data_IF_143773777812
#
_entry.id   IF_143773777812
#
_cell.length_a   1.000
_cell.length_b   1.000
_cell.length_c   1.000
_cell.angle_alpha   90.00
_cell.angle_beta   90.00
_cell.angle_gamma   90.00
#
_symmetry.space_group_name_H-M   'P 1'
#
loop_
_entity.id
_entity.type
_entity.pdbx_description
1 polymer ?
#
# COMPACT_ATOMS: atom_id res chain seq x y z
N UNK A 1 -20.35 -9.33 -24.86
CA UNK A 1 -19.01 -9.31 -24.62
C UNK A 1 -18.79 -10.43 -24.44
N UNK A 2 -17.37 -11.09 -25.21
CA UNK A 2 -17.05 -12.23 -25.55
C UNK A 2 -15.80 -12.49 -25.02
N UNK A 3 -15.26 -11.04 -24.73
CA UNK A 3 -13.93 -10.72 -24.03
C UNK A 3 -13.30 -11.33 -22.72
N UNK A 4 -11.92 -11.23 -22.46
CA UNK A 4 -11.67 -11.60 -21.28
C UNK A 4 -10.31 -9.96 -21.51
N UNK A 5 -10.84 -8.85 -20.31
CA UNK A 5 -9.47 -8.08 -20.37
C UNK A 5 -8.81 -7.95 -19.05
N UNK A 6 -7.76 -8.12 -19.02
CA UNK A 6 -6.54 -8.25 -18.12
C UNK A 6 -5.93 -6.53 -17.95
N UNK A 7 -6.17 -6.05 -16.80
CA UNK A 7 -5.50 -4.73 -16.73
C UNK A 7 -4.57 -4.79 -15.55
N UNK A 8 -3.13 -4.64 -15.92
CA UNK A 8 -2.27 -4.79 -14.61
C UNK A 8 -1.40 -3.68 -14.56
N UNK A 9 -1.94 -3.12 -12.95
CA UNK A 9 -1.03 -1.50 -12.21
C UNK A 9 -1.24 -0.34 -13.53
N UNK A 10 -2.29 -0.05 -14.10
CA UNK A 10 -2.68 1.16 -15.04
C UNK A 10 -2.56 2.32 -13.84
N UNK A 11 -1.82 3.37 -14.64
CA UNK A 11 -1.97 4.35 -14.08
C UNK A 11 -1.09 4.96 -13.24
N UNK A 12 -0.04 4.06 -12.72
CA UNK A 12 1.41 3.98 -12.48
C UNK A 12 2.63 4.63 -13.16
N UNK A 13 2.28 5.82 -14.48
CA UNK A 13 3.26 6.43 -15.05
C UNK A 13 2.85 7.89 -14.90
N UNK A 14 2.16 8.20 -13.71
CA UNK A 14 1.86 9.90 -13.47
C UNK A 14 1.68 10.17 -11.79
N UNK A 15 1.31 11.15 -11.52
CA UNK A 15 0.90 11.11 -9.97
C UNK A 15 0.23 10.54 -9.58
N UNK A 16 0.10 10.65 -7.96
CA UNK A 16 -0.62 9.22 -7.80
C UNK A 16 -2.33 9.26 -7.84
N UNK A 17 -2.86 10.98 -7.72
CA UNK A 17 -4.20 11.43 -7.55
C UNK A 17 -4.53 11.47 -9.03
N UNK A 18 -3.66 11.34 -10.18
CA UNK A 18 -3.77 11.42 -11.99
C UNK A 18 -3.98 9.69 -11.93
N UNK A 19 -3.47 9.03 -11.49
CA UNK A 19 -3.31 7.35 -11.79
C UNK A 19 -4.60 6.89 -11.04
N UNK A 20 -4.82 6.93 -10.06
CA UNK A 20 -5.99 6.75 -9.26
C UNK A 20 -6.92 6.96 -10.44
N UNK A 21 -7.32 7.76 -10.33
CA UNK A 21 -8.46 9.07 -11.42
C UNK A 21 -8.90 8.13 -12.95
N UNK A 22 -7.35 8.13 -13.61
CA UNK A 22 -7.90 7.39 -14.53
C UNK A 22 -8.07 5.71 -14.01
N UNK A 23 -7.36 4.89 -13.42
CA UNK A 23 -8.05 3.53 -12.89
C UNK A 23 -9.17 3.33 -12.46
N UNK A 24 -9.71 4.27 -12.25
CA UNK A 24 -10.98 4.21 -11.62
C UNK A 24 -11.71 4.53 -12.67
N UNK A 25 -11.55 5.80 -13.44
CA UNK A 25 -13.02 5.84 -14.54
C UNK A 25 -12.99 4.83 -15.40
N UNK A 26 -11.60 4.18 -15.94
CA UNK A 26 -11.61 2.65 -16.95
C UNK A 26 -12.33 1.69 -16.06
N UNK A 27 -12.22 1.60 -14.75
CA UNK A 27 -12.65 0.24 -13.60
C UNK A 27 -14.48 0.37 -14.12
N UNK A 28 -14.95 1.80 -14.08
CA UNK A 28 -16.71 1.91 -13.99
C UNK A 28 -16.79 2.18 -15.57
N UNK A 29 -15.86 2.58 -16.32
CA UNK A 29 -16.77 2.68 -17.95
C UNK A 29 -16.52 1.41 -18.20
N UNK A 30 -15.92 0.01 -18.26
CA UNK A 30 -15.82 -1.15 -18.13
C UNK A 30 -17.15 -2.13 -17.69
N UNK A 31 -17.39 -1.58 -16.23
CA UNK A 31 -18.50 -2.35 -15.61
C UNK A 31 -19.87 -1.36 -15.78
N UNK A 32 -20.61 -0.19 -16.36
CA UNK A 32 -21.14 0.79 -16.75
C UNK A 32 -21.74 0.55 -18.40
N UNK A 33 -20.80 0.15 -19.11
CA UNK A 33 -21.01 0.31 -20.64
C UNK A 33 -21.34 -1.29 -20.83
N UNK A 34 -22.95 -1.07 -21.34
CA UNK A 34 -23.85 -2.46 -21.51
C UNK A 34 -22.94 -3.29 -22.92
N UNK A 35 -22.30 -2.60 -23.81
CA UNK A 35 -21.70 -3.23 -24.77
C UNK A 35 -20.24 -3.67 -24.28
N UNK A 36 -19.33 -3.22 -23.24
CA UNK A 36 -18.29 -3.55 -23.07
C UNK A 36 -18.44 -4.38 -21.65
N UNK A 37 -19.23 -4.71 -21.04
CA UNK A 37 -19.45 -5.62 -19.87
C UNK A 37 -18.89 -7.21 -19.74
N UNK A 38 -17.28 -7.21 -20.55
CA UNK A 38 -16.27 -8.42 -20.81
C UNK A 38 -16.14 -8.83 -19.31
N UNK A 39 -15.29 -9.96 -19.19
CA UNK A 39 -15.00 -10.04 -18.01
C UNK A 39 -13.59 -9.45 -17.40
N UNK A 40 -13.49 -9.10 -17.07
CA UNK A 40 -12.33 -8.25 -16.52
C UNK A 40 -11.42 -8.66 -15.22
N UNK A 41 -10.16 -8.92 -15.44
CA UNK A 41 -9.36 -8.43 -14.04
C UNK A 41 -8.66 -7.43 -14.00
N UNK A 42 -8.63 -6.84 -13.05
CA UNK A 42 -7.86 -5.34 -12.65
C UNK A 42 -6.77 -5.59 -11.35
N UNK A 43 -5.69 -6.18 -11.57
CA UNK A 43 -4.91 -6.14 -10.58
C UNK A 43 -3.77 -4.41 -10.34
N UNK A 44 -3.97 -4.31 -9.36
CA UNK A 44 -3.77 -2.52 -8.72
C UNK A 44 -2.81 -2.79 -7.65
N UNK A 45 -2.15 -1.86 -7.59
CA UNK A 45 -1.74 -1.15 -6.02
C UNK A 45 -2.36 -0.14 -5.39
N UNK A 46 -3.74 0.91 -5.97
CA UNK A 46 -4.55 1.65 -5.29
C UNK A 46 -5.45 0.86 -4.23
N UNK A 47 -5.37 1.19 -3.01
CA UNK A 47 -6.30 0.61 -1.87
C UNK A 47 -7.55 0.91 -2.45
N UNK A 48 -7.72 2.54 -2.47
CA UNK A 48 -8.58 3.45 -2.93
C UNK A 48 -9.76 2.55 -4.01
N UNK A 49 -9.47 2.13 -4.87
CA UNK A 49 -10.04 1.30 -6.21
C UNK A 49 -10.89 -0.01 -5.25
N UNK A 50 -10.59 -0.64 -4.40
CA UNK A 50 -11.15 -1.23 -3.54
C UNK A 50 -12.38 -0.73 -3.33
N UNK A 51 -12.85 1.11 -3.01
CA UNK A 51 -14.38 1.43 -2.70
C UNK A 51 -15.47 1.09 -4.31
N UNK A 52 -14.68 1.07 -5.33
CA UNK A 52 -15.75 0.27 -6.34
C UNK A 52 -16.50 -0.40 -5.91
N UNK A 53 -16.24 -1.58 -5.24
CA UNK A 53 -16.93 -2.53 -4.94
C UNK A 53 -17.78 -2.04 -3.94
N UNK A 54 -17.67 -0.76 -3.65
CA UNK A 54 -19.21 -0.86 -2.56
C UNK A 54 -20.43 -0.13 -3.62
N UNK A 55 -19.87 0.42 -4.90
CA UNK A 55 -20.75 1.55 -5.52
C UNK A 55 -21.05 0.52 -6.58
N UNK A 56 -20.03 -0.17 -6.96
CA UNK A 56 -20.81 -1.13 -8.44
C UNK A 56 -20.97 -2.29 -8.20
N UNK A 57 -22.37 -3.12 -8.35
CA UNK A 57 -22.67 -4.33 -7.91
C UNK A 57 -22.14 -5.36 -8.12
N UNK A 58 -21.92 -5.31 -9.48
CA UNK A 58 -20.85 -6.00 -10.27
C UNK A 58 -19.52 -6.38 -10.49
N UNK A 59 -18.88 -5.71 -9.11
CA UNK A 59 -17.35 -5.65 -8.67
C UNK A 59 -16.95 -6.37 -7.23
N UNK A 60 -16.38 -6.97 -7.75
CA UNK A 60 -15.96 -8.18 -6.17
C UNK A 60 -14.37 -7.91 -6.21
N UNK A 61 -14.44 -7.31 -4.80
CA UNK A 61 -12.62 -7.43 -4.30
C UNK A 61 -11.69 -9.09 -4.12
N UNK A 62 -10.65 -8.81 -4.43
CA UNK A 62 -9.66 -9.91 -4.39
C UNK A 62 -8.23 -9.48 -4.11
N UNK A 63 -7.56 -10.58 -2.87
CA UNK A 63 -6.72 -10.38 -2.79
C UNK A 63 -5.43 -11.86 -2.85
N UNK A 64 -4.15 -11.40 -2.66
CA UNK A 64 -3.67 -12.54 -2.33
C UNK A 64 -3.44 -12.45 -1.29
N UNK A 65 -3.27 -13.76 -0.54
CA UNK A 65 -2.94 -14.61 0.94
C UNK A 65 -1.70 -14.02 1.23
N UNK A 66 -1.30 -13.53 2.23
CA UNK A 66 0.26 -13.11 3.04
C UNK A 66 -0.19 -13.77 4.07
N UNK A 67 1.27 -14.14 4.52
CA UNK A 67 0.99 -15.07 6.20
C UNK A 67 1.91 -14.58 6.92
N UNK A 68 1.67 -13.99 8.02
CA UNK A 68 3.06 -13.41 8.45
C UNK A 68 3.41 -13.95 9.74
N UNK A 69 4.82 -14.02 9.74
CA UNK A 69 5.80 -14.22 11.15
C UNK A 69 6.37 -13.64 11.42
N UNK A 70 5.97 -13.07 12.55
CA UNK A 70 7.20 -12.20 13.54
C UNK A 70 7.86 -10.72 12.13
N UNK A 71 8.60 -10.58 11.93
CA UNK A 71 9.36 -9.99 10.71
C UNK A 71 8.95 -10.33 9.13
N UNK A 72 8.80 -11.62 8.84
CA UNK A 72 8.81 -12.30 8.03
C UNK A 72 7.36 -12.38 7.33
N UNK A 73 7.41 -12.31 6.16
CA UNK A 73 6.17 -12.79 5.73
C UNK A 73 5.91 -13.65 4.32
N UNK A 74 4.95 -14.62 3.77
CA UNK A 74 4.80 -15.90 3.36
C UNK A 74 4.04 -15.77 2.43
N UNK A 75 4.29 -15.23 1.30
CA UNK A 75 3.38 -15.43 0.48
C UNK A 75 2.07 -16.89 -0.38
N UNK A 76 0.88 -16.97 0.03
CA UNK A 76 0.77 -18.19 0.18
C UNK A 76 0.03 -18.42 -1.44
N UNK A 77 0.27 -17.13 -2.24
CA UNK A 77 -0.07 -17.43 -3.92
C UNK A 77 -1.26 -17.63 -3.92
N UNK A 78 -2.46 -17.61 -2.87
CA UNK A 78 -4.10 -18.01 -2.52
C UNK A 78 -4.62 -16.76 -3.11
N UNK A 79 -5.53 -16.73 -3.77
CA UNK A 79 -6.45 -15.03 -4.23
C UNK A 79 -7.60 -16.06 -3.46
N UNK A 80 -8.14 -14.79 -2.52
CA UNK A 80 -9.38 -15.24 -1.43
C UNK A 80 -10.27 -13.11 -1.81
N UNK A 81 -11.37 -13.46 -1.58
CA UNK A 81 -12.47 -12.61 -1.42
C UNK A 81 -11.75 -11.65 -0.42
N UNK A 82 -11.66 -10.14 -0.79
CA UNK A 82 -11.89 -9.22 0.14
C UNK A 82 -10.69 -8.48 -0.45
N UNK A 83 -10.60 -7.06 0.19
CA UNK A 83 -9.19 -6.20 -0.13
C UNK A 83 -8.01 -6.80 1.17
N UNK A 84 -6.88 -6.22 0.39
CA UNK A 84 -6.11 -6.38 1.28
C UNK A 84 -5.45 -5.30 2.39
N UNK A 85 -5.32 -6.01 3.80
CA UNK A 85 -5.60 -5.44 5.08
C UNK A 85 -4.53 -4.39 5.03
N UNK A 86 -2.80 -4.11 4.27
CA UNK A 86 -1.69 -3.77 4.53
C UNK A 86 -1.32 -3.76 3.14
N UNK A 87 -0.35 -2.91 3.54
CA UNK A 87 0.53 -2.87 2.15
C UNK A 87 2.37 -3.46 2.74
N UNK A 88 2.62 -4.52 2.05
CA UNK A 88 3.90 -5.17 2.40
C UNK A 88 5.73 -4.92 1.77
N UNK A 89 5.38 -3.61 1.10
CA UNK A 89 6.86 -2.94 0.54
C UNK A 89 7.85 -3.42 1.17
N UNK A 90 7.83 -2.92 2.60
CA UNK A 90 9.16 -3.05 3.33
C UNK A 90 9.43 -4.19 3.22
N UNK A 91 8.37 -5.26 3.71
CA UNK A 91 8.86 -6.79 3.78
C UNK A 91 9.06 -7.39 2.77
N UNK A 92 8.53 -7.20 1.68
CA UNK A 92 9.72 -7.12 0.39
C UNK A 92 11.00 -7.16 -0.06
N UNK A 93 10.85 -5.95 0.23
CA UNK A 93 12.42 -5.50 -0.13
C UNK A 93 13.44 -6.28 0.81
N UNK A 94 13.08 -6.47 2.31
CA UNK A 94 13.57 -7.64 3.71
C UNK A 94 13.81 -8.73 2.39
N UNK A 95 12.78 -9.28 1.69
CA UNK A 95 13.03 -10.32 1.80
C UNK A 95 13.38 -10.48 0.35
N UNK A 96 13.55 -9.51 -0.87
CA UNK A 96 14.74 -9.09 -1.38
C UNK A 96 16.31 -9.26 -1.32
N UNK A 97 16.37 -9.16 0.19
CA UNK A 97 17.68 -9.32 0.51
C UNK A 97 18.25 -7.71 0.40
N UNK A 98 17.51 -6.90 0.38
CA UNK A 98 18.18 -5.49 1.27
C UNK A 98 18.86 -5.31 2.35
N UNK A 99 19.65 -4.74 2.30
CA UNK A 99 20.35 -4.67 3.95
C UNK A 99 19.44 -4.13 4.78
N UNK A 100 19.80 -5.02 6.21
CA UNK A 100 18.95 -4.14 7.73
C UNK A 100 18.91 -3.14 7.96
N UNK A 101 20.19 -2.29 8.04
CA UNK A 101 20.04 -0.71 7.72
C UNK A 101 19.20 0.14 6.68
N UNK A 102 18.76 -0.64 5.66
CA UNK A 102 18.02 -0.26 4.81
C UNK A 102 16.78 -0.07 4.87
N UNK A 103 16.10 -1.24 5.48
CA UNK A 103 14.94 -1.37 5.96
C UNK A 103 14.40 -0.76 6.83
N UNK A 104 15.77 -0.71 8.60
CA UNK A 104 15.56 -0.06 9.66
C UNK A 104 15.21 1.60 9.02
N UNK A 105 15.81 2.11 8.16
CA UNK A 105 15.29 3.43 7.60
C UNK A 105 14.11 3.47 7.01
N UNK A 106 13.57 2.64 6.03
CA UNK A 106 12.50 2.81 5.70
C UNK A 106 11.26 2.68 6.62
N UNK A 107 11.38 1.99 7.66
CA UNK A 107 10.24 1.76 8.37
C UNK A 107 10.40 3.32 9.08
N UNK A 108 11.09 3.83 9.87
CA UNK A 108 11.82 5.30 10.60
C UNK A 108 10.64 5.73 9.47
N UNK A 109 11.10 6.05 8.03
CA UNK A 109 10.16 6.73 6.61
C UNK A 109 9.13 6.71 6.82
N UNK A 110 8.61 5.46 6.68
CA UNK A 110 7.25 4.97 6.74
C UNK A 110 6.36 5.78 8.28
N UNK A 111 6.91 5.14 9.28
CA UNK A 111 6.20 6.37 10.45
C UNK A 111 6.19 7.31 10.54
N UNK A 112 7.53 8.04 10.47
CA UNK A 112 7.00 9.54 10.33
C UNK A 112 6.14 10.33 9.27
N UNK A 113 6.16 9.25 7.79
CA UNK A 113 5.22 9.73 7.08
C UNK A 113 3.38 9.32 7.58
N UNK A 114 3.61 8.37 8.25
CA UNK A 114 2.33 8.40 9.13
C UNK A 114 1.99 8.96 10.64
N UNK A 115 2.88 9.49 11.10
CA UNK A 115 2.92 10.51 12.60
C UNK A 115 2.45 11.73 12.07
N UNK A 116 2.91 12.25 10.91
CA UNK A 116 3.08 13.87 10.75
C UNK A 116 2.76 13.64 9.21
N UNK A 117 1.36 14.22 9.12
CA UNK A 117 1.03 15.25 7.78
C UNK A 117 0.91 14.63 6.96
N UNK A 118 -0.02 14.33 5.94
CA UNK A 118 -0.75 14.65 4.67
C UNK A 118 -0.48 15.74 4.38
N UNK A 119 0.34 16.41 4.48
CA UNK A 119 0.53 18.20 4.29
C UNK A 119 0.27 18.15 2.62
N UNK A 120 -0.07 18.98 2.13
CA UNK A 120 -1.09 19.19 0.73
C UNK A 120 0.20 19.52 -0.08
N UNK A 121 1.63 19.21 -0.21
CA UNK A 121 2.66 19.40 -0.68
C UNK A 121 3.42 17.91 -0.48
N UNK A 122 3.32 17.09 -1.52
CA UNK A 122 4.34 15.73 -1.55
C UNK A 122 5.72 15.81 -1.27
N UNK A 123 6.43 16.29 -0.72
CA UNK A 123 7.47 16.66 -0.36
C UNK A 123 7.93 15.99 1.13
N UNK A 124 8.09 14.96 1.40
CA UNK A 124 8.54 14.60 2.97
C UNK A 124 9.38 15.18 3.90
N UNK A 125 9.25 15.88 4.92
CA UNK A 125 10.05 16.43 5.78
C UNK A 125 11.81 15.48 6.18
N UNK A 126 11.71 14.79 5.67
CA UNK A 126 12.95 13.63 6.15
C UNK A 126 14.14 13.85 6.59
N UNK A 127 14.58 15.19 6.37
CA UNK A 127 16.28 15.33 6.72
C UNK A 127 16.47 15.70 8.29
N UNK A 128 15.19 15.22 9.47
CA UNK A 128 15.93 15.41 10.66
C UNK A 128 15.53 14.09 11.43
N UNK A 129 17.18 13.33 11.28
CA UNK A 129 17.47 12.48 12.36
C UNK A 129 16.97 12.67 13.74
N UNK A 130 15.73 12.58 14.35
CA UNK A 130 15.34 12.46 15.84
C UNK A 130 16.42 11.54 16.38
N UNK A 131 17.74 12.91 17.37
CA UNK A 131 18.56 12.67 18.24
C UNK A 131 17.59 11.33 19.34
N UNK A 132 18.52 10.40 19.25
CA UNK A 132 18.49 9.01 20.45
C UNK A 132 18.25 9.60 21.34
N UNK A 133 16.84 9.76 21.68
CA UNK A 133 16.84 10.02 23.14
C UNK A 133 17.67 9.10 24.41
N UNK A 134 18.56 9.35 24.62
CA UNK A 134 19.40 8.66 25.63
C UNK A 134 18.58 8.63 27.06
N UNK A 135 18.54 7.34 27.38
CA UNK A 135 17.63 7.54 28.67
C UNK A 135 18.81 7.72 29.63
N UNK A 136 18.82 8.77 30.60
CA UNK A 136 19.63 9.59 31.20
C UNK A 136 19.36 8.48 32.52
N UNK A 137 19.84 7.60 32.82
CA UNK A 137 20.26 6.87 34.11
C UNK A 137 20.13 8.23 35.32
N UNK A 138 18.99 8.61 35.29
CA UNK A 138 19.58 9.35 36.61
C UNK A 138 19.51 8.01 37.65
N UNK A 139 20.62 8.19 38.10
CA UNK A 139 21.55 7.56 39.10
C UNK A 139 20.85 8.62 40.38
N UNK A 140 19.88 8.11 41.12
CA UNK A 140 19.02 8.44 42.43
C UNK A 140 20.17 7.87 43.64
N UNK A 141 21.43 8.87 43.46
CA UNK A 141 22.14 9.15 44.76
C UNK A 141 22.22 10.69 45.22
N UNK A 142 21.19 10.59 46.44
CA UNK A 142 21.59 10.44 47.85
C UNK A 142 21.34 11.48 48.30
N UNK A 143 20.99 11.40 49.92
CA UNK A 143 21.01 12.39 50.79
C UNK A 143 22.19 13.37 50.50
N UNK A 144 22.44 14.70 50.60
CA UNK A 144 22.96 15.18 51.69
C UNK A 144 22.54 16.93 51.27
#
# INVERSE_FOLDING_TARGET
>A
PKSLIVLDEIGRGTSTFDGISIAWSVAEYLCKNKQMQAKTLFATHYHELTDLALTLPNVKNFSVLVKEKGQSITFLRKIVPGAADKSYGIQVARLAGLPDEVIERANDILNNLEEGEFGDTGQPKIAKKRPHRLKANISQLDLF
#
